data_IF_940323138974
#
_entry.id   IF_940323138974
#
_cell.length_a   1.000
_cell.length_b   1.000
_cell.length_c   1.000
_cell.angle_alpha   90.00
_cell.angle_beta   90.00
_cell.angle_gamma   90.00
#
_symmetry.space_group_name_H-M   'P 1'
#
loop_
_entity.id
_entity.type
_entity.pdbx_description
1 polymer ?
#
# COMPACT_ATOMS: atom_id res chain seq x y z
N UNK A 1 -19.08 87.78 70.53
CA UNK A 1 -18.42 87.11 71.09
C UNK A 1 -17.91 85.98 70.07
N UNK A 2 -16.64 86.00 69.97
CA UNK A 2 -15.62 85.49 70.03
C UNK A 2 -15.40 84.03 69.62
N UNK A 3 -14.83 83.97 68.73
CA UNK A 3 -13.88 82.64 68.35
C UNK A 3 -14.32 81.02 68.56
N UNK A 4 -14.29 79.76 67.89
CA UNK A 4 -13.43 79.62 67.93
C UNK A 4 -13.14 78.59 66.42
N UNK A 5 -11.90 78.77 65.87
CA UNK A 5 -11.40 77.61 64.85
C UNK A 5 -10.86 76.74 64.99
N UNK A 6 -10.82 75.57 64.61
CA UNK A 6 -9.50 74.61 64.52
C UNK A 6 -9.62 73.48 62.86
N UNK A 7 -9.00 74.25 62.66
CA UNK A 7 -8.11 73.36 61.21
C UNK A 7 -7.95 72.32 62.01
N UNK A 8 -8.09 70.32 61.05
CA UNK A 8 -7.22 69.56 60.76
C UNK A 8 -7.55 69.09 59.29
N UNK A 9 -6.34 68.95 58.32
CA UNK A 9 -6.39 68.53 57.47
C UNK A 9 -6.44 67.05 57.65
N UNK A 10 -6.89 65.91 56.44
CA UNK A 10 -6.73 64.55 56.30
C UNK A 10 -6.77 64.65 55.24
N UNK A 11 -5.73 64.37 54.11
CA UNK A 11 -5.96 63.32 53.38
C UNK A 11 -6.21 62.28 53.22
N UNK A 12 -7.45 62.56 52.02
CA UNK A 12 -7.83 60.73 51.63
C UNK A 12 -7.71 60.04 50.47
N UNK A 13 -6.89 58.78 50.74
CA UNK A 13 -6.09 58.33 49.41
C UNK A 13 -7.57 58.16 48.31
N UNK A 14 -6.95 58.49 47.22
CA UNK A 14 -7.68 57.84 46.30
C UNK A 14 -7.16 56.45 46.07
N UNK A 15 -7.78 55.36 46.83
CA UNK A 15 -7.60 53.85 46.47
C UNK A 15 -8.54 53.54 45.27
N UNK A 16 -8.10 53.44 43.62
CA UNK A 16 -8.73 53.28 42.55
C UNK A 16 -8.13 51.41 43.31
N UNK A 17 -9.62 51.14 43.23
CA UNK A 17 -9.75 49.30 43.50
C UNK A 17 -9.40 49.05 41.77
N UNK A 18 -8.62 49.01 41.39
CA UNK A 18 -8.21 47.97 39.82
C UNK A 18 -7.86 46.35 40.57
N UNK A 19 -8.95 45.62 41.03
CA UNK A 19 -9.14 44.47 41.00
C UNK A 19 -10.10 43.91 40.22
N UNK A 20 -10.32 43.70 39.26
CA UNK A 20 -11.01 43.24 38.34
C UNK A 20 -11.13 43.09 36.70
N UNK A 21 -9.75 42.87 36.20
CA UNK A 21 -9.54 42.65 34.73
C UNK A 21 -8.57 41.57 34.34
N UNK A 22 -8.07 40.57 35.65
CA UNK A 22 -6.57 39.52 34.99
C UNK A 22 -7.03 38.45 34.80
N UNK A 23 -8.83 37.73 34.28
CA UNK A 23 -9.38 36.35 34.21
C UNK A 23 -9.09 36.37 32.31
N UNK A 24 -8.57 36.67 31.53
CA UNK A 24 -8.47 36.37 30.51
C UNK A 24 -7.17 36.76 29.33
N UNK A 25 -6.39 36.21 30.79
CA UNK A 25 -5.14 35.23 29.32
C UNK A 25 -4.62 34.05 29.89
N UNK A 26 -6.05 33.38 30.14
CA UNK A 26 -5.74 31.58 30.01
C UNK A 26 -5.40 31.30 28.67
N UNK A 27 -4.65 30.57 27.87
CA UNK A 27 -4.95 29.77 26.30
C UNK A 27 -5.98 29.19 26.78
N UNK A 28 -7.26 29.55 26.05
CA UNK A 28 -8.10 28.42 25.84
C UNK A 28 -7.47 27.31 25.31
N UNK A 29 -7.64 25.82 25.90
CA UNK A 29 -7.32 25.25 24.62
C UNK A 29 -8.46 25.12 23.75
N UNK A 30 -7.51 24.75 22.52
CA UNK A 30 -8.94 25.11 21.39
C UNK A 30 -9.70 23.53 21.41
N UNK A 31 -11.41 24.39 20.76
CA UNK A 31 -12.20 23.41 21.07
C UNK A 31 -11.92 22.18 20.60
N UNK A 32 -12.88 21.21 20.34
CA UNK A 32 -12.87 19.71 19.14
C UNK A 32 -13.01 20.45 18.07
N UNK A 33 -14.00 21.72 17.72
CA UNK A 33 -14.36 22.25 16.67
C UNK A 33 -13.11 23.01 15.57
N UNK A 34 -12.22 24.02 16.75
CA UNK A 34 -11.49 23.98 15.95
C UNK A 34 -9.90 23.02 15.47
N UNK A 35 -9.73 22.16 16.07
CA UNK A 35 -8.87 21.42 16.23
C UNK A 35 -9.54 20.62 14.69
N UNK A 36 -10.84 19.91 14.40
CA UNK A 36 -11.44 19.43 13.07
C UNK A 36 -10.99 20.42 12.11
N UNK A 37 -11.52 21.85 12.57
CA UNK A 37 -10.90 22.70 11.23
C UNK A 37 -9.40 23.20 10.98
N UNK A 38 -8.89 22.84 12.34
CA UNK A 38 -7.04 22.80 11.55
C UNK A 38 -7.07 21.60 10.75
N UNK A 39 -7.51 20.44 10.89
CA UNK A 39 -7.17 19.21 10.35
C UNK A 39 -7.84 19.28 8.95
N UNK A 40 -8.98 19.81 8.67
CA UNK A 40 -9.72 20.31 7.45
C UNK A 40 -8.72 20.84 6.51
N UNK A 41 -7.76 22.18 6.99
CA UNK A 41 -7.35 23.17 6.88
C UNK A 41 -5.61 22.50 6.60
N UNK A 42 -5.31 21.82 6.99
CA UNK A 42 -4.11 20.57 6.58
C UNK A 42 -4.27 20.25 5.71
N UNK A 43 -5.63 19.46 5.22
CA UNK A 43 -5.94 19.00 4.04
C UNK A 43 -6.34 19.63 2.79
N UNK A 44 -6.50 20.88 3.03
CA UNK A 44 -6.59 21.85 2.02
C UNK A 44 -5.45 22.61 1.75
N UNK A 45 -4.86 22.28 2.46
CA UNK A 45 -3.34 23.23 1.79
C UNK A 45 -2.31 22.05 1.86
N UNK A 46 -2.62 20.29 1.80
CA UNK A 46 -2.02 19.55 1.63
C UNK A 46 -0.36 19.52 2.27
N UNK A 47 -0.74 20.26 3.64
CA UNK A 47 0.06 20.57 4.35
C UNK A 47 0.44 18.88 5.46
N UNK A 48 1.33 17.99 4.94
CA UNK A 48 1.47 17.21 5.85
C UNK A 48 2.17 17.29 7.31
N UNK A 49 2.81 18.21 7.30
CA UNK A 49 3.44 18.57 8.61
C UNK A 49 2.39 19.49 9.52
N UNK A 50 1.60 19.85 8.82
CA UNK A 50 0.32 20.51 9.66
C UNK A 50 -0.56 19.19 9.83
N UNK A 51 -0.86 18.36 9.22
CA UNK A 51 -1.54 17.54 9.54
C UNK A 51 -1.13 16.73 11.01
N UNK A 52 0.15 15.84 10.67
CA UNK A 52 0.83 15.65 12.18
C UNK A 52 0.73 16.33 13.20
N UNK A 53 0.65 17.84 12.97
CA UNK A 53 0.59 18.59 14.42
C UNK A 53 -0.61 18.61 14.98
N UNK A 54 -2.01 17.85 14.29
CA UNK A 54 -3.06 17.81 14.65
C UNK A 54 -3.45 16.63 15.56
N UNK A 55 -2.26 15.47 15.42
CA UNK A 55 -2.16 14.40 16.35
C UNK A 55 -2.58 12.93 15.36
N UNK A 56 -3.22 13.29 14.06
CA UNK A 56 -3.38 12.57 13.28
C UNK A 56 -2.55 11.42 12.99
N UNK A 57 -2.14 10.25 13.17
CA UNK A 57 -0.89 9.61 12.06
C UNK A 57 -1.39 9.29 11.19
N UNK A 58 -0.16 9.77 10.28
CA UNK A 58 -0.22 9.47 9.18
C UNK A 58 1.39 8.43 8.53
N UNK A 59 0.41 7.42 7.88
CA UNK A 59 2.01 6.46 7.72
C UNK A 59 2.32 7.11 6.50
N UNK A 60 4.27 6.61 5.85
CA UNK A 60 5.01 7.21 5.11
C UNK A 60 4.74 7.22 3.80
N UNK A 61 3.73 5.71 3.14
CA UNK A 61 2.93 5.71 2.10
C UNK A 61 1.72 6.55 1.96
N UNK A 62 0.80 6.49 3.39
CA UNK A 62 -0.25 8.04 2.84
C UNK A 62 0.28 8.70 2.65
N UNK A 63 0.76 9.67 3.36
CA UNK A 63 1.94 10.85 3.14
C UNK A 63 2.43 10.49 1.80
N UNK A 64 3.17 9.38 1.05
CA UNK A 64 3.84 9.55 -0.12
C UNK A 64 2.39 9.81 -1.29
N UNK A 65 1.75 8.78 -1.27
CA UNK A 65 0.34 8.70 -1.83
C UNK A 65 -0.37 9.77 -1.67
N UNK A 66 -0.69 10.97 -0.42
CA UNK A 66 -0.87 12.66 -0.39
C UNK A 66 -0.76 13.20 -1.07
N UNK A 67 0.58 13.63 -1.43
CA UNK A 67 1.70 14.71 -2.25
C UNK A 67 1.22 13.81 -3.52
N UNK A 68 0.92 13.04 -4.23
CA UNK A 68 0.56 12.60 -5.49
C UNK A 68 -0.55 12.64 -5.70
N UNK A 69 -1.91 12.50 -4.73
CA UNK A 69 -3.07 13.33 -5.07
C UNK A 69 -3.27 14.01 -6.07
N UNK A 70 -4.80 13.41 -7.17
CA UNK A 70 -4.88 14.19 -8.24
C UNK A 70 -5.61 15.82 -7.80
N UNK A 71 -6.78 15.65 -6.72
CA UNK A 71 -7.14 17.08 -5.93
C UNK A 71 -7.54 16.24 -4.68
N UNK A 72 -7.00 17.51 -4.13
CA UNK A 72 -7.65 17.54 -2.80
C UNK A 72 -8.56 18.55 -2.10
N UNK A 73 -9.13 18.09 -0.94
CA UNK A 73 -10.16 19.01 -0.43
C UNK A 73 -10.14 20.44 -0.63
N UNK A 74 -11.35 21.37 -0.96
CA UNK A 74 -11.71 22.61 -0.70
C UNK A 74 -12.74 23.24 -0.61
N UNK A 75 -12.59 24.52 -0.16
CA UNK A 75 -13.93 25.11 0.73
C UNK A 75 -14.55 24.12 1.80
N UNK A 76 -13.69 23.89 2.85
CA UNK A 76 -13.97 23.40 4.12
C UNK A 76 -14.75 24.27 5.07
N UNK A 77 -15.57 23.38 5.71
CA UNK A 77 -16.46 24.34 7.03
C UNK A 77 -16.97 22.83 8.16
N UNK A 78 -16.76 23.46 9.35
CA UNK A 78 -17.35 23.00 10.12
C UNK A 78 -18.76 23.45 10.00
N UNK A 79 -19.92 22.55 10.01
CA UNK A 79 -21.37 22.87 9.99
C UNK A 79 -22.00 22.88 11.54
N UNK A 80 -21.18 22.12 12.72
CA UNK A 80 -22.11 21.81 14.03
C UNK A 80 -21.38 20.57 14.56
N UNK A 81 -21.29 20.25 15.72
CA UNK A 81 -20.77 19.50 16.99
C UNK A 81 -21.63 18.72 17.71
N UNK A 82 -21.71 17.74 18.23
CA UNK A 82 -22.50 17.55 19.04
C UNK A 82 -21.21 16.07 20.05
N UNK A 83 -20.78 16.64 21.58
CA UNK A 83 -20.38 16.61 22.07
C UNK A 83 -21.28 15.61 23.29
N UNK A 84 -20.17 14.26 23.39
CA UNK A 84 -20.21 12.83 24.46
C UNK A 84 -19.18 13.60 25.51
N UNK A 85 -19.23 12.74 26.60
CA UNK A 85 -18.70 12.68 27.83
C UNK A 85 -17.40 12.28 27.16
N UNK A 86 -17.09 11.79 26.19
CA UNK A 86 -15.20 11.53 26.26
C UNK A 86 -15.08 11.75 24.38
N UNK A 87 -15.39 12.53 23.68
CA UNK A 87 -15.66 12.77 22.15
C UNK A 87 -16.29 13.46 21.31
N UNK A 88 -16.18 14.23 20.49
CA UNK A 88 -16.94 14.97 19.61
C UNK A 88 -17.48 15.34 18.72
N UNK A 89 -18.39 14.79 17.93
CA UNK A 89 -18.58 14.59 16.39
C UNK A 89 -18.79 15.72 16.08
N UNK A 90 -17.92 15.89 14.50
CA UNK A 90 -18.15 17.29 14.24
C UNK A 90 -18.34 16.76 12.60
N UNK A 91 -19.48 17.73 12.05
CA UNK A 91 -20.15 17.96 10.76
C UNK A 91 -19.26 18.66 10.09
N UNK A 92 -19.10 18.32 9.10
CA UNK A 92 -18.11 18.99 8.19
C UNK A 92 -19.14 19.10 6.65
N UNK A 93 -18.67 20.15 6.52
CA UNK A 93 -18.86 20.07 4.33
C UNK A 93 -17.50 20.48 4.01
N UNK A 94 -17.15 19.52 2.33
CA UNK A 94 -16.09 19.72 2.07
C UNK A 94 -16.51 19.76 0.31
N UNK A 95 -15.65 20.49 -0.82
CA UNK A 95 -15.91 20.15 -2.10
C UNK A 95 -14.53 19.04 -2.31
N UNK A 96 -14.46 17.89 -3.27
CA UNK A 96 -13.44 17.23 -3.48
C UNK A 96 -13.98 16.71 -5.27
N UNK A 97 -12.60 17.61 -5.96
CA UNK A 97 -13.36 17.09 -7.53
C UNK A 97 -14.03 17.75 -8.35
N UNK A 98 -14.50 19.41 -7.46
CA UNK A 98 -16.22 19.73 -7.87
C UNK A 98 -17.15 19.31 -7.01
N UNK A 99 -17.30 18.07 -6.52
CA UNK A 99 -18.43 17.76 -5.86
C UNK A 99 -18.43 18.36 -4.56
N UNK A 100 -19.67 18.05 -4.13
CA UNK A 100 -19.60 19.05 -2.81
C UNK A 100 -19.84 17.64 -2.06
N UNK A 101 -19.57 17.35 -0.66
CA UNK A 101 -19.57 16.32 0.30
C UNK A 101 -19.75 17.27 1.83
N UNK A 102 -20.58 16.12 2.33
CA UNK A 102 -20.96 15.92 4.07
C UNK A 102 -20.06 14.83 4.72
N UNK A 103 -19.27 15.38 5.47
CA UNK A 103 -19.13 14.32 6.38
C UNK A 103 -18.76 14.19 8.17
N UNK A 104 -18.48 13.18 8.47
CA UNK A 104 -18.50 13.15 9.72
C UNK A 104 -16.92 12.78 10.66
N UNK A 105 -16.38 13.80 11.09
CA UNK A 105 -14.88 13.62 11.93
C UNK A 105 -15.46 13.58 13.24
N UNK A 106 -15.40 12.28 13.93
CA UNK A 106 -14.95 12.14 15.43
C UNK A 106 -13.52 12.44 15.97
N UNK A 107 -13.90 13.54 17.05
CA UNK A 107 -12.59 14.04 17.71
C UNK A 107 -12.66 13.18 19.11
N UNK A 108 -11.55 12.80 19.09
CA UNK A 108 -11.37 11.99 20.99
C UNK A 108 -10.21 12.92 22.01
N UNK A 109 -10.58 13.04 23.01
CA UNK A 109 -9.55 14.06 23.72
C UNK A 109 -8.30 12.64 24.47
N UNK A 110 -7.46 13.09 23.47
CA UNK A 110 -5.51 12.28 23.86
C UNK A 110 -4.96 13.43 24.35
N UNK A 111 -4.38 12.91 25.77
CA UNK A 111 -2.93 13.74 26.64
C UNK A 111 -3.69 15.19 26.53
N UNK A 112 -4.87 15.65 26.69
CA UNK A 112 -5.24 17.02 26.95
C UNK A 112 -5.33 17.77 25.59
N UNK A 113 -5.33 17.11 24.16
CA UNK A 113 -5.79 17.55 22.94
C UNK A 113 -6.79 17.03 22.29
N UNK A 114 -7.44 17.69 21.50
CA UNK A 114 -8.28 17.07 20.96
C UNK A 114 -7.82 16.18 19.94
N UNK A 115 -7.76 15.09 19.12
CA UNK A 115 -6.96 14.28 18.09
C UNK A 115 -8.80 13.92 17.18
N UNK A 116 -8.37 14.11 15.59
CA UNK A 116 -9.43 13.33 15.16
C UNK A 116 -9.07 11.59 15.19
N UNK A 117 -10.04 10.63 15.29
CA UNK A 117 -9.99 9.62 15.28
C UNK A 117 -9.99 9.09 14.10
N UNK A 118 -8.79 8.21 13.50
CA UNK A 118 -8.77 7.85 12.40
C UNK A 118 -9.69 6.98 11.75
N UNK A 119 -10.93 6.20 12.51
CA UNK A 119 -11.55 5.29 11.61
C UNK A 119 -12.28 6.52 11.02
N UNK A 120 -12.57 8.02 11.29
CA UNK A 120 -13.85 8.95 10.40
C UNK A 120 -12.55 9.95 10.14
N UNK A 121 -11.61 9.79 10.06
CA UNK A 121 -11.05 11.00 9.73
C UNK A 121 -10.33 10.33 8.07
N UNK A 122 -9.81 9.42 8.02
CA UNK A 122 -9.31 8.79 7.32
C UNK A 122 -10.07 7.97 6.30
N UNK A 123 -9.55 7.45 4.93
CA UNK A 123 -10.56 6.54 4.53
C UNK A 123 -9.60 5.11 3.83
N UNK A 124 -10.42 4.21 3.81
CA UNK A 124 -9.17 2.62 3.71
C UNK A 124 -9.72 2.27 2.15
N UNK A 125 -8.67 1.69 2.12
CA UNK A 125 -8.71 1.17 0.42
C UNK A 125 -7.83 -0.17 0.46
N UNK A 126 -8.25 -0.83 -0.09
CA UNK A 126 -7.84 -2.04 -0.32
C UNK A 126 -7.95 -2.29 -2.04
N UNK A 127 -6.54 -2.59 -2.95
CA UNK A 127 -6.40 -3.44 -4.43
C UNK A 127 -6.26 -4.67 -4.32
N UNK A 128 -7.05 -5.33 -5.51
CA UNK A 128 -7.06 -6.36 -6.21
C UNK A 128 -5.97 -7.27 -7.25
N UNK A 129 -5.09 -6.08 -6.95
CA UNK A 129 -3.96 -6.24 -8.09
C UNK A 129 -2.84 -5.46 -7.82
N UNK A 130 -0.96 -5.75 -8.13
CA UNK A 130 -0.04 -5.05 -7.72
C UNK A 130 -0.28 -3.61 -8.12
N UNK A 131 -0.36 -2.44 -7.36
CA UNK A 131 -0.68 -0.74 -7.81
C UNK A 131 0.24 -0.01 -6.89
N UNK A 132 0.42 1.51 -7.22
CA UNK A 132 0.64 2.56 -6.36
C UNK A 132 -0.28 3.51 -6.91
N UNK A 133 0.17 4.80 -5.71
CA UNK A 133 -0.43 6.13 -5.86
C UNK A 133 1.00 6.68 -5.58
N UNK A 134 1.25 6.87 -6.86
CA UNK A 134 2.76 7.95 -6.87
C UNK A 134 3.47 7.44 -6.50
N UNK A 135 4.70 7.38 -5.39
CA UNK A 135 5.53 6.63 -5.43
C UNK A 135 5.11 5.55 -3.83
N UNK A 136 4.07 6.00 -3.34
CA UNK A 136 3.39 4.79 -2.63
C UNK A 136 2.99 3.52 -3.22
N UNK A 137 3.57 1.78 -2.76
CA UNK A 137 3.20 0.91 -3.36
C UNK A 137 1.87 0.36 -2.47
N UNK A 138 1.41 -0.16 -3.18
CA UNK A 138 0.09 -0.74 -2.53
C UNK A 138 0.23 -2.52 -2.56
N UNK A 139 0.01 -3.01 -1.51
CA UNK A 139 0.05 -4.59 -1.45
C UNK A 139 -1.28 -5.14 -2.15
N UNK A 140 -1.39 -6.27 -2.74
CA UNK A 140 -2.49 -6.36 -3.46
C UNK A 140 -3.30 -6.88 -1.87
N UNK A 141 -4.70 -7.03 -1.87
CA UNK A 141 -5.82 -7.39 -0.72
C UNK A 141 -5.03 -7.12 0.88
N UNK A 142 -4.38 -6.03 1.10
CA UNK A 142 -3.73 -5.76 1.80
C UNK A 142 -4.68 -4.15 1.69
N UNK A 143 -5.38 -3.70 3.34
CA UNK A 143 -5.75 -2.52 3.24
C UNK A 143 -4.74 -1.48 4.03
N UNK A 144 -4.99 -0.15 2.75
CA UNK A 144 -4.21 1.29 3.79
C UNK A 144 -5.21 2.11 4.08
N UNK A 145 -4.89 2.68 4.99
CA UNK A 145 -5.48 4.02 5.58
C UNK A 145 -4.93 5.27 4.74
N UNK A 146 -5.59 5.85 3.68
CA UNK A 146 -5.29 7.01 3.30
C UNK A 146 -6.31 8.31 3.58
N UNK A 147 -5.13 9.51 3.56
CA UNK A 147 -5.87 11.36 3.77
C UNK A 147 -6.83 10.78 2.67
N UNK A 148 -7.94 12.11 3.39
CA UNK A 148 -8.68 12.41 2.54
C UNK A 148 -8.68 12.84 0.91
N UNK A 149 -8.49 12.71 -0.14
CA UNK A 149 -8.32 13.00 -1.70
C UNK A 149 -8.81 12.63 -2.70
N UNK A 150 -8.37 12.57 -3.52
CA UNK A 150 -8.57 12.15 -5.28
C UNK A 150 -7.36 11.26 -5.60
N UNK A 151 -7.24 10.33 -5.92
CA UNK A 151 -6.11 9.37 -6.40
C UNK A 151 -6.30 8.42 -7.27
N UNK A 152 -4.81 8.56 -8.56
CA UNK A 152 -4.61 8.01 -9.44
C UNK A 152 -4.31 6.60 -8.99
N UNK A 153 -4.99 5.50 -8.90
CA UNK A 153 -4.60 4.51 -9.01
C UNK A 153 -3.50 3.30 -10.04
N UNK A 154 -2.42 3.51 -10.31
CA UNK A 154 -1.63 2.92 -11.84
C UNK A 154 -1.09 1.43 -11.28
N UNK A 155 -1.24 0.48 -12.24
CA UNK A 155 -0.96 -0.99 -11.64
C UNK A 155 0.83 -0.52 -11.87
N UNK A 156 1.14 -1.40 -11.14
CA UNK A 156 3.09 -1.41 -10.94
C UNK A 156 3.82 -2.50 -10.54
N UNK A 157 4.69 -3.31 -11.33
CA UNK A 157 5.45 -2.27 -12.19
C UNK A 157 5.04 -1.79 -13.43
N UNK A 158 5.28 -0.39 -13.68
CA UNK A 158 4.43 0.20 -14.85
C UNK A 158 5.75 -0.31 -16.12
N UNK A 159 6.83 -0.78 -15.96
CA UNK A 159 7.07 -1.34 -17.04
C UNK A 159 6.32 -2.77 -17.18
N UNK A 160 5.68 -3.83 -16.52
CA UNK A 160 5.31 -4.77 -17.09
C UNK A 160 3.74 -4.77 -17.27
N UNK A 161 3.20 -4.26 -16.26
CA UNK A 161 2.00 -3.91 -16.03
C UNK A 161 1.57 -2.52 -16.56
N UNK A 162 0.29 -2.58 -17.17
CA UNK A 162 -0.74 -1.45 -17.80
C UNK A 162 -2.20 -1.69 -17.33
N UNK A 163 -2.57 -0.53 -16.48
CA UNK A 163 -3.55 -0.10 -16.07
C UNK A 163 -3.87 1.24 -14.97
N UNK A 164 -5.10 2.20 -14.73
CA UNK A 164 -5.02 2.83 -13.65
C UNK A 164 -6.36 3.68 -13.74
N UNK A 165 -6.84 3.92 -12.48
CA UNK A 165 -8.44 3.77 -12.06
C UNK A 165 -8.15 5.31 -10.84
N UNK A 166 -9.11 6.04 -10.95
CA UNK A 166 -9.58 6.92 -9.99
C UNK A 166 -10.08 6.56 -9.15
N UNK A 167 -9.81 7.26 -7.82
CA UNK A 167 -11.05 6.58 -6.59
C UNK A 167 -10.84 8.17 -5.60
N UNK A 168 -11.82 8.37 -5.04
CA UNK A 168 -12.17 9.56 -4.02
C UNK A 168 -12.48 8.71 -2.57
N UNK A 169 -11.16 9.33 -2.09
CA UNK A 169 -11.17 8.63 -0.87
C UNK A 169 -11.54 9.51 0.29
N UNK A 170 -12.97 9.39 0.88
CA UNK A 170 -14.01 10.17 1.69
C UNK A 170 -13.43 9.53 2.96
N UNK A 171 -13.79 10.73 4.36
CA UNK A 171 -13.52 10.53 5.80
C UNK A 171 -14.26 9.12 5.87
N UNK A 172 -13.57 8.29 6.81
CA UNK A 172 -14.37 6.81 7.57
C UNK A 172 -15.07 6.43 6.27
N UNK A 173 -14.72 6.38 4.69
CA UNK A 173 -15.07 5.40 3.31
C UNK A 173 -14.30 4.33 3.75
N UNK A 174 -14.61 3.04 3.32
CA UNK A 174 -14.01 1.46 3.16
C UNK A 174 -14.10 1.57 1.59
N UNK A 175 -13.34 1.34 0.57
CA UNK A 175 -13.25 1.08 -0.93
C UNK A 175 -12.46 -0.34 -1.02
N UNK A 176 -13.20 -0.87 -1.97
CA UNK A 176 -12.23 -2.19 -2.87
C UNK A 176 -11.81 -1.95 -4.60
N UNK A 177 -11.17 -1.81 -4.96
CA UNK A 177 -10.35 -1.03 -5.92
C UNK A 177 -10.47 -2.54 -7.24
N UNK A 178 -11.52 -2.87 -7.97
CA UNK A 178 -10.65 -3.99 -9.07
C UNK A 178 -10.30 -2.73 -10.06
N UNK A 179 -8.45 -3.07 -10.28
CA UNK A 179 -7.78 -2.33 -10.82
C UNK A 179 -7.52 -3.61 -11.91
N UNK A 180 -7.89 -3.12 -13.52
CA UNK A 180 -8.08 -4.09 -14.97
C UNK A 180 -6.46 -3.47 -15.01
N UNK A 181 -5.25 -4.66 -14.62
CA UNK A 181 -3.91 -4.36 -14.94
C UNK A 181 -4.25 -5.52 -16.49
N UNK A 182 -3.19 -5.08 -16.97
CA UNK A 182 -2.82 -5.81 -18.47
C UNK A 182 -1.34 -5.89 -18.43
N UNK A 183 -0.84 -7.08 -19.14
CA UNK A 183 0.82 -7.18 -19.41
C UNK A 183 1.07 -6.55 -20.25
N UNK A 184 2.37 -5.92 -20.15
CA UNK A 184 2.68 -5.11 -21.45
C UNK A 184 3.91 -6.34 -22.00
N UNK A 185 4.52 -6.07 -23.05
CA UNK A 185 5.63 -6.96 -23.75
C UNK A 185 6.55 -7.16 -23.18
N UNK A 186 7.33 -6.22 -22.19
CA UNK A 186 8.17 -6.50 -21.42
C UNK A 186 8.18 -7.74 -20.74
N UNK A 187 7.18 -7.72 -19.82
CA UNK A 187 6.69 -8.72 -18.74
C UNK A 187 7.12 -10.31 -19.26
N UNK A 188 6.31 -10.20 -20.64
CA UNK A 188 6.35 -11.78 -21.47
C UNK A 188 7.86 -11.89 -21.48
N UNK A 189 8.63 -11.09 -22.10
CA UNK A 189 10.41 -11.05 -22.40
C UNK A 189 11.27 -10.98 -21.13
N UNK A 190 10.78 -10.51 -19.50
CA UNK A 190 11.45 -10.94 -18.50
C UNK A 190 11.13 -12.15 -18.24
N UNK A 191 9.97 -12.35 -17.98
CA UNK A 191 9.81 -13.58 -17.85
C UNK A 191 9.79 -15.09 -18.48
N UNK A 192 10.11 -15.09 -20.02
CA UNK A 192 10.72 -16.20 -20.67
C UNK A 192 12.53 -16.12 -20.58
N UNK A 193 12.82 -15.02 -20.18
CA UNK A 193 14.12 -15.00 -19.93
C UNK A 193 14.07 -15.81 -18.28
N UNK A 194 13.67 -15.38 -17.34
CA UNK A 194 13.83 -16.14 -15.86
C UNK A 194 13.32 -18.23 -16.05
N UNK A 195 12.62 -17.92 -17.07
CA UNK A 195 12.11 -19.49 -17.56
C UNK A 195 13.47 -19.94 -18.16
N UNK A 196 13.95 -19.64 -19.28
CA UNK A 196 15.01 -20.04 -19.37
C UNK A 196 16.51 -20.45 -18.79
N UNK A 197 16.44 -19.69 -17.74
CA UNK A 197 17.41 -19.50 -16.28
C UNK A 197 17.12 -20.48 -15.99
N UNK A 198 16.15 -20.40 -15.57
CA UNK A 198 15.29 -22.09 -14.70
C UNK A 198 15.91 -23.36 -15.59
N UNK A 199 15.32 -23.01 -16.63
CA UNK A 199 15.63 -24.53 -17.28
C UNK A 199 16.72 -24.92 -17.87
N UNK A 200 18.16 -23.89 -17.62
CA UNK A 200 19.13 -23.83 -17.77
C UNK A 200 19.72 -25.17 -16.46
N UNK A 201 19.61 -24.23 -15.13
CA UNK A 201 19.76 -25.04 -13.99
C UNK A 201 19.01 -26.11 -13.73
N UNK A 202 18.25 -26.43 -14.65
CA UNK A 202 17.21 -27.82 -14.71
C UNK A 202 18.21 -28.50 -15.34
N UNK A 203 18.59 -28.48 -16.27
CA UNK A 203 19.35 -29.16 -17.45
C UNK A 203 21.13 -29.24 -17.43
N UNK A 204 21.53 -28.67 -16.49
CA UNK A 204 22.76 -29.24 -15.94
C UNK A 204 23.04 -30.58 -15.66
N UNK A 205 23.91 -31.35 -15.78
CA UNK A 205 24.41 -32.59 -15.36
C UNK A 205 24.06 -32.61 -13.96
N UNK A 206 24.01 -34.34 -13.78
CA UNK A 206 22.99 -34.51 -12.68
C UNK A 206 23.63 -35.90 -12.11
N UNK A 207 23.72 -36.56 -10.52
CA UNK A 207 24.01 -37.75 -10.70
C UNK A 207 22.78 -38.51 -10.75
N UNK A 208 21.31 -37.61 -10.07
CA UNK A 208 19.86 -37.65 -10.37
C UNK A 208 19.23 -37.01 -10.73
N UNK A 209 17.91 -37.43 -10.61
CA UNK A 209 16.93 -36.51 -11.31
C UNK A 209 16.71 -35.42 -10.20
N UNK A 210 16.55 -34.32 -10.63
CA UNK A 210 16.17 -32.82 -9.95
C UNK A 210 14.78 -32.62 -9.38
N UNK A 211 14.27 -32.45 -8.02
CA UNK A 211 12.81 -32.43 -7.83
C UNK A 211 12.47 -30.82 -8.71
N UNK A 212 10.74 -30.45 -8.98
CA UNK A 212 10.72 -29.32 -9.42
C UNK A 212 10.74 -28.99 -11.13
N UNK A 213 11.73 -29.84 -11.37
CA UNK A 213 11.92 -29.20 -12.99
C UNK A 213 11.02 -29.38 -14.50
N UNK A 214 9.81 -30.60 -13.62
CA UNK A 214 8.61 -30.47 -14.47
C UNK A 214 9.21 -31.76 -15.21
N UNK A 215 10.15 -32.33 -15.04
CA UNK A 215 10.97 -33.36 -16.18
C UNK A 215 10.98 -35.06 -15.57
N UNK A 216 9.58 -35.62 -16.48
CA UNK A 216 9.77 -37.19 -16.32
C UNK A 216 10.49 -38.03 -16.95
N UNK A 217 11.24 -38.83 -16.65
CA UNK A 217 12.23 -39.71 -17.21
C UNK A 217 11.77 -40.98 -17.02
N UNK A 218 11.55 -42.41 -17.59
CA UNK A 218 11.18 -43.52 -17.56
C UNK A 218 12.18 -44.42 -17.39
N UNK A 219 13.12 -43.94 -16.64
CA UNK A 219 14.41 -44.67 -16.63
C UNK A 219 14.63 -45.76 -15.37
N UNK A 220 13.77 -45.99 -14.81
CA UNK A 220 13.73 -46.92 -13.87
C UNK A 220 13.32 -47.90 -13.83
N UNK A 221 12.71 -48.53 -15.25
CA UNK A 221 12.42 -49.12 -16.34
C UNK A 221 13.83 -50.14 -16.82
N UNK A 222 14.54 -48.76 -16.94
CA UNK A 222 15.92 -49.73 -17.81
C UNK A 222 16.99 -50.29 -16.79
N UNK A 223 17.22 -48.92 -15.94
CA UNK A 223 18.23 -48.92 -14.82
C UNK A 223 18.09 -49.70 -13.46
N UNK A 224 18.82 -49.95 -12.92
CA UNK A 224 19.04 -50.65 -11.37
C UNK A 224 19.52 -49.22 -10.77
N UNK A 225 20.69 -48.44 -11.35
CA UNK A 225 21.63 -47.62 -10.58
C UNK A 225 21.75 -46.29 -11.28
N UNK A 226 21.54 -45.13 -11.07
CA UNK A 226 21.87 -44.23 -12.13
C UNK A 226 23.57 -43.58 -11.56
N UNK A 227 24.35 -43.69 -12.60
CA UNK A 227 25.99 -42.47 -12.57
C UNK A 227 25.64 -41.73 -13.00
N UNK A 228 24.90 -40.95 -14.17
CA UNK A 228 24.63 -39.59 -14.25
C UNK A 228 23.68 -39.47 -15.62
N UNK A 229 23.75 -38.39 -15.64
CA UNK A 229 22.15 -37.58 -16.35
C UNK A 229 22.59 -35.98 -17.16
N UNK A 230 22.47 -36.66 -18.39
CA UNK A 230 23.03 -35.35 -19.33
C UNK A 230 21.62 -34.75 -19.90
N UNK A 231 21.40 -33.86 -19.81
CA UNK A 231 20.43 -33.03 -20.66
C UNK A 231 20.68 -32.39 -21.58
N UNK A 232 19.98 -32.26 -22.80
CA UNK A 232 19.81 -31.10 -24.01
C UNK A 232 18.48 -30.85 -23.89
N UNK A 233 18.22 -29.30 -24.31
CA UNK A 233 16.49 -28.93 -24.77
C UNK A 233 17.28 -28.80 -26.09
N UNK A 234 16.41 -29.72 -27.23
CA UNK A 234 16.16 -29.20 -28.53
C UNK A 234 15.24 -28.14 -29.18
N UNK A 235 14.28 -27.95 -27.83
CA UNK A 235 13.13 -27.06 -28.23
C UNK A 235 12.81 -26.12 -27.24
N UNK A 236 13.40 -24.93 -26.37
CA UNK A 236 12.67 -24.64 -25.34
C UNK A 236 11.39 -24.26 -25.44
N UNK A 237 10.74 -24.68 -23.93
CA UNK A 237 9.51 -24.42 -23.98
C UNK A 237 8.84 -22.63 -24.00
N UNK A 238 7.58 -22.48 -24.51
CA UNK A 238 6.89 -21.03 -25.08
C UNK A 238 6.11 -20.67 -23.67
N UNK A 239 6.30 -19.77 -23.25
CA UNK A 239 5.48 -18.92 -21.96
C UNK A 239 4.56 -18.32 -22.80
N UNK A 240 3.17 -18.67 -22.22
CA UNK A 240 2.20 -17.91 -22.20
C UNK A 240 1.91 -17.65 -20.97
N UNK A 241 1.44 -15.96 -20.94
CA UNK A 241 1.33 -15.55 -19.47
C UNK A 241 -0.26 -14.82 -18.94
N UNK A 242 -0.70 -14.85 -18.04
CA UNK A 242 -1.63 -14.22 -17.32
C UNK A 242 -1.12 -13.15 -15.97
N UNK A 243 -1.62 -12.07 -15.51
CA UNK A 243 -1.09 -11.51 -14.67
C UNK A 243 -0.73 -12.30 -13.00
N UNK A 244 -1.62 -13.62 -12.90
CA UNK A 244 -1.04 -14.49 -11.60
C UNK A 244 -0.69 -15.64 -11.75
N UNK A 245 -0.85 -16.17 -12.60
CA UNK A 245 -0.55 -17.92 -13.70
C UNK A 245 0.53 -17.31 -14.79
N UNK A 246 1.31 -18.30 -15.25
CA UNK A 246 2.12 -18.94 -16.54
C UNK A 246 1.57 -20.54 -16.60
N UNK A 247 1.56 -20.61 -18.14
CA UNK A 247 2.21 -22.36 -18.55
C UNK A 247 2.88 -21.71 -19.88
N UNK A 248 4.34 -22.51 -19.75
CA UNK A 248 5.64 -23.03 -20.59
C UNK A 248 4.95 -24.66 -20.85
N UNK A 249 4.98 -24.24 -22.55
CA UNK A 249 4.94 -25.52 -23.34
C UNK A 249 5.30 -25.54 -24.70
N UNK A 250 5.58 -26.90 -25.67
CA UNK A 250 5.92 -27.21 -26.60
C UNK A 250 7.24 -27.38 -26.39
N UNK A 251 8.07 -27.84 -25.11
CA UNK A 251 9.16 -27.90 -25.21
C UNK A 251 9.65 -29.29 -25.59
N UNK A 252 11.00 -29.79 -25.82
CA UNK A 252 11.48 -30.60 -26.64
C UNK A 252 12.37 -31.25 -25.62
N UNK A 253 12.91 -32.15 -24.59
CA UNK A 253 13.95 -32.40 -23.93
C UNK A 253 14.43 -33.58 -23.96
N UNK A 254 15.87 -34.08 -24.96
CA UNK A 254 16.15 -35.23 -24.65
C UNK A 254 17.09 -35.30 -23.31
N UNK A 255 17.25 -36.48 -21.94
CA UNK A 255 17.89 -37.20 -21.07
C UNK A 255 18.70 -37.82 -21.85
N UNK A 256 19.85 -38.27 -21.72
CA UNK A 256 20.47 -39.14 -21.92
C UNK A 256 21.19 -39.50 -20.39
N UNK A 257 21.19 -40.97 -20.04
CA UNK A 257 21.34 -41.51 -19.16
C UNK A 257 22.57 -42.56 -18.94
N UNK A 258 23.78 -42.53 -18.34
CA UNK A 258 24.48 -43.71 -18.17
C UNK A 258 24.21 -43.99 -16.68
N UNK A 259 24.20 -45.33 -16.68
CA UNK A 259 23.98 -46.54 -15.11
C UNK A 259 24.35 -47.54 -15.10
N UNK A 260 23.70 -48.59 -14.08
CA UNK A 260 23.86 -50.03 -14.16
C UNK A 260 22.37 -50.36 -14.69
N UNK A 261 21.87 -51.40 -15.72
CA UNK A 261 20.89 -51.62 -16.39
C UNK A 261 20.49 -52.78 -15.11
N UNK A 262 18.97 -53.01 -15.37
CA UNK A 262 18.45 -54.33 -14.38
C UNK A 262 19.26 -55.67 -14.56
N UNK A 263 20.11 -56.37 -15.61
CA UNK A 263 21.14 -57.30 -15.62
C UNK A 263 22.63 -57.30 -15.08
N UNK A 264 22.59 -55.93 -14.57
CA UNK A 264 24.06 -55.86 -13.99
C UNK A 264 25.03 -54.92 -15.02
N UNK A 265 24.53 -54.97 -16.16
CA UNK A 265 25.93 -54.45 -17.51
C UNK A 265 25.79 -52.98 -17.38
N UNK A 266 26.87 -52.33 -17.80
CA UNK A 266 26.57 -50.75 -17.78
C UNK A 266 26.24 -50.48 -19.24
N UNK A 267 25.47 -49.59 -19.13
CA UNK A 267 24.44 -49.15 -20.41
C UNK A 267 24.16 -47.56 -20.45
N UNK A 268 23.82 -46.96 -21.48
CA UNK A 268 23.97 -45.69 -21.73
C UNK A 268 22.75 -46.12 -23.22
N UNK A 269 21.77 -45.00 -22.61
CA UNK A 269 20.18 -44.84 -22.82
C UNK A 269 19.56 -42.90 -23.17
N UNK A 270 19.20 -43.05 -24.31
CA UNK A 270 18.58 -41.55 -24.33
C UNK A 270 17.27 -41.59 -24.51
N UNK A 271 16.26 -40.68 -23.44
CA UNK A 271 15.01 -40.67 -23.75
C UNK A 271 14.61 -38.94 -24.34
N UNK A 272 13.91 -39.34 -24.86
CA UNK A 272 13.59 -37.92 -25.98
C UNK A 272 12.16 -37.83 -25.22
N UNK A 273 11.75 -36.31 -24.21
CA UNK A 273 10.29 -36.18 -24.03
C UNK A 273 9.84 -34.97 -24.70
N UNK A 274 8.83 -34.83 -25.23
CA UNK A 274 7.83 -34.11 -26.53
C UNK A 274 6.81 -33.42 -25.57
N UNK A 275 6.82 -32.58 -25.67
CA UNK A 275 5.59 -31.69 -25.02
C UNK A 275 5.87 -31.40 -23.60
N UNK A 276 7.22 -31.54 -23.31
CA UNK A 276 7.74 -30.97 -21.79
C UNK A 276 6.85 -29.22 -21.60
N UNK A 277 6.27 -29.77 -20.66
CA UNK A 277 5.66 -28.67 -20.78
C UNK A 277 5.76 -27.97 -18.72
N UNK A 278 5.92 -26.36 -18.07
CA UNK A 278 5.97 -25.96 -16.95
C UNK A 278 5.02 -25.31 -16.80
N UNK A 279 4.46 -25.19 -15.38
CA UNK A 279 3.22 -23.99 -14.95
C UNK A 279 3.23 -23.77 -13.55
N UNK A 280 3.07 -22.46 -13.30
CA UNK A 280 3.33 -21.81 -11.97
C UNK A 280 2.73 -20.70 -11.76
N UNK A 281 2.68 -19.69 -10.83
CA UNK A 281 2.28 -18.60 -10.50
C UNK A 281 3.49 -17.48 -11.02
N UNK A 282 2.64 -16.02 -10.97
CA UNK A 282 3.38 -14.88 -11.39
C UNK A 282 3.26 -14.18 -10.24
N UNK A 283 4.21 -13.47 -9.58
CA UNK A 283 3.87 -12.40 -8.38
C UNK A 283 4.98 -11.13 -9.51
N UNK A 284 4.40 -10.34 -8.50
CA UNK A 284 5.61 -8.87 -8.84
C UNK A 284 6.07 -8.26 -7.76
N UNK A 285 6.72 -8.00 -7.73
CA UNK A 285 7.50 -6.79 -7.03
C UNK A 285 7.92 -5.37 -7.39
N UNK A 286 8.51 -4.43 -6.38
CA UNK A 286 8.21 -2.76 -7.38
C UNK A 286 9.33 -2.94 -8.81
N UNK A 287 10.28 -3.83 -8.99
CA UNK A 287 10.78 -3.91 -10.05
C UNK A 287 10.94 -5.02 -11.15
N UNK A 288 10.60 -5.73 -10.30
CA UNK A 288 10.63 -7.30 -11.09
C UNK A 288 9.51 -7.74 -11.26
N UNK A 289 9.12 -8.99 -12.38
CA UNK A 289 8.16 -10.16 -12.39
C UNK A 289 8.61 -11.43 -11.89
N UNK A 290 8.41 -12.13 -10.97
CA UNK A 290 9.00 -13.76 -10.51
C UNK A 290 7.98 -14.98 -11.10
N UNK A 291 8.91 -16.03 -11.37
CA UNK A 291 7.84 -16.75 -11.58
C UNK A 291 7.94 -17.66 -10.64
N UNK A 292 7.22 -18.89 -10.42
CA UNK A 292 6.93 -19.75 -9.16
C UNK A 292 6.60 -20.80 -9.54
N UNK A 293 7.63 -22.09 -10.06
CA UNK A 293 7.00 -23.07 -10.42
C UNK A 293 6.34 -23.94 -9.70
N UNK A 294 5.78 -24.88 -9.82
CA UNK A 294 5.29 -26.00 -8.84
C UNK A 294 4.87 -27.67 -10.09
#
# INVERSE_FOLDING_TARGET
MRRRTYWIAGAAAVLVVAAGAAVLLIPRASGAEDQALAYLHALENSDVAALEATGVEVSTEAAAAFAAARNHLSDVAVKSSAATDSSTVVQVSYALAGEKFDAEITMIQDSGQWVPDAATALGTVQVDAPAGIGAALLTPDATIALLPAEYEVVATPAEFLKGSTVIQVLPGSAQDVALEATLQPAATTAAQEQLDEYLATCTQAAAEVRASCGISIPWAADFATLSGINYRIEQTPKLALTPTTFQAGGGTLVATITGIALDGSTKTLSYRTVNWALRGDVTFTADDIVLSVW
#
